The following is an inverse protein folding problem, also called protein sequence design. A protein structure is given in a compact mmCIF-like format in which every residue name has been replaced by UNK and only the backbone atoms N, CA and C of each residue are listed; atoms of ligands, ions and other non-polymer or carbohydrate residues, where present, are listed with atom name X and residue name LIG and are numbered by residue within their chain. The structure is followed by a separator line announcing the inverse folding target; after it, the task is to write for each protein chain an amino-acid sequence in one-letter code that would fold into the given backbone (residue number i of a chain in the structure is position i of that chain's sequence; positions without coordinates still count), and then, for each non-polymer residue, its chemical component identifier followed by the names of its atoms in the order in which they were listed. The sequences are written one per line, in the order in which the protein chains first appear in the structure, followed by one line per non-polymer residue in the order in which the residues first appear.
data_IF_646366220400
#
_entry.id   IF_646366220400
#
_cell.length_a   1.000
_cell.length_b   1.000
_cell.length_c   1.000
_cell.angle_alpha   90.00
_cell.angle_beta   90.00
_cell.angle_gamma   90.00
#
_symmetry.space_group_name_H-M   'P 1'
#
loop_
_entity.id
_entity.type
_entity.pdbx_description
1 polymer ?
#
# COMPACT_ATOMS: atom_id res chain seq x y z
N UNK A 1 -10.21 8.95 -7.59
CA UNK A 1 -8.91 9.16 -7.02
C UNK A 1 -7.74 8.90 -7.22
N UNK A 2 -6.53 9.06 -7.44
CA UNK A 2 -5.28 7.98 -7.76
C UNK A 2 -4.45 8.05 -6.07
N UNK A 3 -4.28 6.77 -6.17
CA UNK A 3 -3.32 6.34 -4.50
C UNK A 3 -2.38 5.74 -5.48
N UNK A 4 -0.99 6.36 -4.56
CA UNK A 4 0.51 5.47 -5.20
C UNK A 4 0.78 4.90 -3.21
N UNK A 5 1.05 4.43 -3.62
CA UNK A 5 1.61 3.05 -2.43
C UNK A 5 2.94 2.53 -2.79
N UNK A 6 3.98 2.99 -2.28
CA UNK A 6 4.84 2.48 -2.37
C UNK A 6 5.22 1.16 -1.46
N UNK A 7 6.41 0.17 -1.64
CA UNK A 7 6.57 -0.02 -0.46
C UNK A 7 8.50 -0.17 -0.79
N UNK A 8 8.48 -0.15 0.59
CA UNK A 8 10.30 -0.50 0.54
C UNK A 8 10.33 -1.76 1.46
N UNK A 9 10.98 -2.81 0.86
CA UNK A 9 11.49 -3.75 1.52
C UNK A 9 13.28 -3.56 2.56
N UNK A 10 13.13 -3.36 3.80
CA UNK A 10 14.48 -3.66 4.45
C UNK A 10 14.98 -4.85 4.40
N UNK A 11 15.60 -4.86 2.89
CA UNK A 11 16.16 -6.35 2.83
C UNK A 11 17.25 -5.91 1.40
N UNK A 12 18.72 -5.91 1.63
CA UNK A 12 19.29 -6.06 0.83
C UNK A 12 19.80 -7.17 -0.62
N UNK A 13 18.11 -7.12 -1.24
CA UNK A 13 18.24 -7.63 -2.80
C UNK A 13 17.48 -7.72 -3.66
N UNK A 14 18.46 -6.26 -4.29
CA UNK A 14 17.77 -5.92 -5.66
C UNK A 14 17.73 -6.89 -6.86
N UNK A 15 17.27 -7.80 -6.68
CA UNK A 15 16.70 -8.85 -8.14
C UNK A 15 15.56 -8.41 -8.99
N UNK A 16 15.22 -8.37 -9.62
CA UNK A 16 14.40 -7.53 -10.65
C UNK A 16 13.38 -9.04 -10.76
N UNK A 17 12.79 -9.79 -9.88
CA UNK A 17 12.18 -10.91 -9.99
C UNK A 17 10.55 -10.59 -9.52
N UNK A 18 9.89 -11.66 -10.36
CA UNK A 18 8.77 -11.17 -10.73
C UNK A 18 7.45 -11.15 -9.07
N UNK A 19 8.69 -11.60 -8.07
CA UNK A 19 8.30 -12.19 -6.60
C UNK A 19 8.23 -11.26 -5.92
N UNK A 20 8.26 -10.09 -5.89
CA UNK A 20 8.75 -8.69 -5.37
C UNK A 20 7.36 -8.59 -4.59
N UNK A 21 7.71 -8.38 -3.35
CA UNK A 21 6.22 -7.74 -2.40
C UNK A 21 5.21 -6.90 -2.96
N UNK A 22 5.64 -5.78 -3.93
CA UNK A 22 4.54 -5.02 -4.22
C UNK A 22 3.79 -6.06 -5.48
N UNK A 23 4.44 -7.21 -6.11
CA UNK A 23 3.45 -7.77 -7.02
C UNK A 23 2.44 -8.70 -6.31
N UNK A 24 2.99 -8.85 -5.24
CA UNK A 24 2.12 -9.71 -4.26
C UNK A 24 1.15 -8.97 -3.68
N UNK A 25 1.63 -7.61 -3.62
CA UNK A 25 0.54 -6.82 -2.78
C UNK A 25 -0.52 -6.42 -4.10
N UNK A 26 -0.18 -6.65 -5.33
CA UNK A 26 -1.01 -6.29 -6.24
C UNK A 26 -1.67 -7.22 -6.62
N UNK A 27 -1.55 -8.67 -6.61
CA UNK A 27 -2.36 -9.40 -6.49
C UNK A 27 -3.12 -9.91 -5.84
N UNK A 28 -2.77 -9.34 -4.60
CA UNK A 28 -3.70 -9.62 -3.57
C UNK A 28 -4.64 -8.88 -3.45
N UNK A 29 -4.59 -7.26 -3.67
CA UNK A 29 -5.98 -6.30 -4.18
C UNK A 29 -6.67 -6.93 -5.08
N UNK A 30 -5.72 -7.67 -6.12
CA UNK A 30 -6.87 -8.01 -7.40
C UNK A 30 -8.00 -9.42 -6.77
N UNK A 31 -7.57 -9.69 -6.20
CA UNK A 31 -8.12 -11.33 -5.68
C UNK A 31 -9.19 -10.49 -4.53
N UNK A 32 -9.05 -9.34 -3.90
CA UNK A 32 -9.96 -8.66 -2.91
C UNK A 32 -11.22 -8.69 -3.93
N UNK A 33 -12.42 -9.14 -3.09
CA UNK A 33 -13.93 -9.18 -4.46
C UNK A 33 -14.67 -7.73 -3.96
N UNK A 34 -14.30 -7.03 -2.85
CA UNK A 34 -14.79 -5.87 -2.53
C UNK A 34 -13.72 -4.97 -3.54
N UNK A 35 -12.36 -4.90 -4.09
CA UNK A 35 -12.11 -3.58 -4.97
C UNK A 35 -11.95 -4.40 -6.16
N UNK A 36 -12.34 -5.88 -6.52
CA UNK A 36 -12.36 -6.26 -8.04
C UNK A 36 -13.21 -5.30 -8.69
N UNK A 37 -12.46 -4.99 -9.99
CA UNK A 37 -13.43 -4.13 -10.79
C UNK A 37 -13.55 -2.38 -10.37
N UNK A 38 -13.37 -2.24 -9.36
CA UNK A 38 -13.11 -0.94 -9.13
C UNK A 38 -11.34 0.05 -8.60
N UNK A 39 -10.86 -1.15 -8.74
CA UNK A 39 -9.28 -1.12 -9.11
C UNK A 39 -8.63 -0.73 -10.00
N UNK A 40 -7.91 0.12 -10.80
CA UNK A 40 -7.27 -0.06 -11.56
C UNK A 40 -5.49 0.03 -11.63
N UNK A 41 -5.03 -0.97 -11.79
CA UNK A 41 -3.55 -1.15 -11.71
C UNK A 41 -3.17 0.04 -12.70
N UNK A 42 -2.35 0.99 -12.13
CA UNK A 42 -2.03 1.71 -13.19
C UNK A 42 -0.39 1.41 -14.00
N UNK A 43 0.60 1.17 -13.20
CA UNK A 43 2.16 0.65 -13.08
C UNK A 43 2.58 0.33 -11.85
N UNK A 44 3.21 0.03 -11.49
CA UNK A 44 4.73 -0.02 -11.04
C UNK A 44 5.75 0.58 -11.48
N UNK A 45 6.05 1.67 -10.81
CA UNK A 45 7.27 2.51 -11.48
C UNK A 45 8.51 2.42 -10.19
N UNK A 46 9.76 1.71 -10.38
CA UNK A 46 11.16 1.40 -9.27
C UNK A 46 11.16 2.95 -9.16
N UNK A 47 11.33 3.38 -7.68
CA UNK A 47 11.69 4.75 -7.51
C UNK A 47 12.87 4.63 -7.89
N UNK A 48 13.57 6.11 -8.67
CA UNK A 48 15.10 6.66 -8.76
C UNK A 48 15.43 6.68 -7.31
N UNK A 49 14.98 5.93 -5.71
CA UNK A 49 15.92 6.51 -4.75
C UNK A 49 17.04 5.45 -4.98
N UNK A 50 17.18 4.64 -5.15
CA UNK A 50 18.33 3.63 -4.97
C UNK A 50 20.21 4.34 -4.06
N UNK A 51 19.84 5.42 -3.90
CA UNK A 51 21.07 5.54 -3.37
C UNK A 51 20.89 6.07 -1.91
N UNK A 52 21.08 5.49 -1.09
CA UNK A 52 21.25 5.04 0.10
C UNK A 52 19.83 4.60 1.30
N UNK A 53 19.47 3.27 1.20
CA UNK A 53 19.05 2.91 2.26
C UNK A 53 17.58 1.49 1.56
N UNK A 54 17.36 1.03 0.74
CA UNK A 54 16.45 -0.09 0.25
C UNK A 54 15.33 0.16 -1.29
N UNK A 55 14.85 -1.00 -1.79
CA UNK A 55 14.49 -1.08 -3.22
C UNK A 55 13.10 -0.21 -2.82
N UNK A 56 12.71 0.87 -3.32
CA UNK A 56 11.59 1.85 -3.45
C UNK A 56 10.96 1.32 -4.74
N UNK A 57 9.75 0.08 -4.44
CA UNK A 57 8.69 -0.11 -5.63
C UNK A 57 7.66 0.81 -5.77
N UNK A 58 6.66 1.55 -6.76
CA UNK A 58 5.48 2.13 -6.12
C UNK A 58 4.33 1.70 -7.30
N UNK A 59 3.68 1.72 -6.77
CA UNK A 59 2.27 1.21 -7.54
C UNK A 59 1.04 2.10 -7.62
N UNK A 60 0.68 2.42 -8.66
CA UNK A 60 -0.50 3.27 -9.10
C UNK A 60 -1.58 2.94 -9.04
N UNK A 61 -2.41 3.40 -8.21
CA UNK A 61 -3.67 2.55 -8.49
C UNK A 61 -5.09 3.65 -8.58
N UNK A 62 -5.98 3.91 -9.36
CA UNK A 62 -6.93 4.38 -9.51
C UNK A 62 -7.73 3.89 -8.55
N UNK A 63 -8.34 4.08 -7.34
CA UNK A 63 -9.08 4.13 -6.27
C UNK A 63 -10.68 5.20 -6.45
N UNK A 64 -11.81 4.35 -6.29
CA UNK A 64 -12.59 5.66 -6.40
C UNK A 64 -13.39 5.82 -4.61
N UNK A 65 -14.04 6.79 -4.29
CA UNK A 65 -14.45 6.70 -2.66
C UNK A 65 -15.11 5.48 -2.49
N UNK A 66 -15.68 5.08 -2.98
CA UNK A 66 -16.21 3.85 -2.15
C UNK A 66 -15.36 3.00 -1.76
N UNK A 67 -14.21 2.80 -2.31
CA UNK A 67 -13.21 1.66 -2.28
C UNK A 67 -12.02 1.85 -1.18
N UNK A 68 -11.92 3.17 -0.97
CA UNK A 68 -11.22 3.73 0.02
C UNK A 68 -10.82 2.91 1.10
N UNK A 69 -12.38 2.49 2.25
CA UNK A 69 -12.40 2.34 3.40
C UNK A 69 -12.05 0.22 3.55
N UNK A 70 -12.72 -0.32 2.28
CA UNK A 70 -12.06 -1.35 2.03
C UNK A 70 -10.39 -1.36 1.90
N UNK A 71 -10.07 -1.27 1.18
CA UNK A 71 -8.42 -0.37 1.08
C UNK A 71 -7.49 -0.39 2.09
N UNK A 72 -8.36 0.25 3.02
CA UNK A 72 -7.92 0.74 4.57
C UNK A 72 -8.01 0.10 5.77
N UNK A 73 -8.71 -0.99 5.33
CA UNK A 73 -8.74 -2.66 6.02
C UNK A 73 -8.07 -3.36 5.61
N UNK A 74 -8.25 -3.60 4.03
CA UNK A 74 -7.10 -4.74 3.64
C UNK A 74 -6.00 -4.59 3.97
N UNK A 75 -4.98 -3.15 3.91
CA UNK A 75 -3.63 -3.22 3.63
C UNK A 75 -3.48 -3.69 5.06
N UNK A 76 -3.75 -2.79 5.99
CA UNK A 76 -3.11 -3.86 7.69
C UNK A 76 -3.29 -5.50 7.65
N UNK A 77 -4.20 -6.30 6.91
CA UNK A 77 -4.70 -7.48 6.86
C UNK A 77 -3.17 -8.25 6.04
N UNK A 78 -2.86 -7.76 5.22
CA UNK A 78 -2.07 -8.31 4.12
C UNK A 78 -0.35 -7.66 4.24
N UNK A 79 -0.32 -6.75 5.00
CA UNK A 79 0.80 -6.96 6.05
C UNK A 79 1.30 -7.60 6.79
N UNK A 80 0.10 -8.02 7.96
CA UNK A 80 0.28 -9.05 8.73
C UNK A 80 0.36 -10.48 8.39
N UNK A 81 -0.43 -10.31 7.45
CA UNK A 81 0.19 -11.77 6.72
C UNK A 81 1.64 -11.94 5.51
N UNK A 82 2.30 -10.64 5.87
CA UNK A 82 3.49 -10.52 5.31
C UNK A 82 4.50 -11.07 6.19
N UNK A 83 5.35 -12.13 5.75
CA UNK A 83 6.33 -12.56 7.04
C UNK A 83 7.82 -11.56 6.90
N UNK A 84 7.80 -10.57 5.87
CA UNK A 84 9.20 -9.41 6.03
C UNK A 84 8.61 -8.59 6.60
N UNK A 85 10.32 -8.14 6.67
CA UNK A 85 10.19 -6.41 7.22
C UNK A 85 9.70 -5.75 6.12
N UNK A 86 8.50 -5.52 5.64
CA UNK A 86 7.97 -4.19 4.58
C UNK A 86 7.54 -3.25 5.33
N UNK A 87 7.69 -1.95 4.84
CA UNK A 87 7.34 -0.60 5.32
C UNK A 87 6.50 -0.15 3.87
N UNK A 88 5.10 0.05 3.61
CA UNK A 88 4.38 0.85 2.90
C UNK A 88 4.04 2.11 3.35
N UNK A 89 4.52 3.10 2.20
CA UNK A 89 4.33 4.45 2.01
C UNK A 89 2.72 4.48 1.47
N UNK A 90 1.88 5.03 1.79
CA UNK A 90 0.62 5.28 1.12
C UNK A 90 0.60 7.00 0.83
N UNK A 91 0.60 7.82 -0.45
CA UNK A 91 0.17 8.95 -0.90
C UNK A 91 -1.49 9.12 -1.51
N UNK A 92 -2.41 9.77 -0.63
CA UNK A 92 -3.32 9.87 -1.19
C UNK A 92 -3.58 10.61 -1.95
N UNK A 93 -4.69 11.09 -2.61
CA UNK A 93 -4.68 12.04 -3.49
C UNK A 93 -4.93 13.64 -2.86
N UNK A 94 -4.82 13.93 -1.94
CA UNK A 94 -4.75 14.91 -0.87
C UNK A 94 -3.31 15.36 -0.87
N UNK A 95 -1.75 14.45 -1.40
CA UNK A 95 -0.73 14.67 -0.93
C UNK A 95 -0.69 14.19 -0.08
N UNK A 96 -1.29 13.75 1.31
CA UNK A 96 -0.69 13.24 2.35
C UNK A 96 -0.04 11.44 2.44
N UNK A 97 0.77 11.55 2.85
CA UNK A 97 1.44 10.46 2.79
C UNK A 97 1.59 9.93 4.33
N UNK A 98 1.47 8.83 4.70
CA UNK A 98 1.46 8.13 5.22
C UNK A 98 2.49 6.90 5.15
N UNK A 99 3.26 6.89 6.15
CA UNK A 99 4.36 5.18 6.56
C UNK A 99 3.67 4.31 7.42
N UNK A 100 3.74 2.90 6.83
CA UNK A 100 3.09 1.73 7.76
C UNK A 100 4.13 0.56 7.95
N UNK A 101 4.77 0.55 9.32
CA UNK A 101 6.03 -0.72 8.85
C UNK A 101 4.95 -1.95 9.42
N UNK A 102 4.72 -2.81 9.09
CA UNK A 102 4.84 -4.44 9.13
C UNK A 102 4.23 -4.64 11.19
N UNK A 103 5.60 -3.90 11.94
CA UNK A 103 5.35 -4.25 12.92
C UNK A 103 4.34 -2.86 13.90
N UNK A 104 3.99 -2.21 13.18
CA UNK A 104 3.35 -1.26 13.88
C UNK A 104 1.32 -1.30 13.23
N UNK A 105 0.81 -2.22 13.35
CA UNK A 105 -0.01 -2.83 12.23
C UNK A 105 -1.86 -2.13 13.11
N UNK A 106 -1.72 -1.55 14.47
CA UNK A 106 -2.49 -1.02 15.15
C UNK A 106 -2.99 0.35 14.60
N UNK A 107 -1.82 1.15 14.30
CA UNK A 107 -1.86 2.54 14.29
C UNK A 107 -2.15 2.75 12.66
N UNK A 108 -2.08 1.49 12.00
CA UNK A 108 -2.10 1.71 10.75
C UNK A 108 -3.37 1.53 9.81
N UNK A 109 -3.78 1.26 10.05
CA UNK A 109 -5.45 1.70 9.22
C UNK A 109 -6.17 2.65 9.74
N UNK A 110 -5.70 3.15 11.48
CA UNK A 110 -6.73 4.90 11.23
C UNK A 110 -5.41 5.79 9.95
N UNK A 111 -3.93 5.30 10.51
CA UNK A 111 -2.83 6.10 9.41
C UNK A 111 -3.75 6.40 7.87
N UNK A 112 -4.05 5.19 7.52
CA UNK A 112 -4.26 4.88 5.95
C UNK A 112 -5.74 5.40 5.97
N UNK A 113 -6.48 5.30 6.87
CA UNK A 113 -8.05 6.02 6.61
C UNK A 113 -7.77 7.26 6.41
N UNK A 114 -6.96 7.74 7.11
CA UNK A 114 -6.52 9.70 7.56
C UNK A 114 -6.01 9.88 6.28
N UNK A 115 -5.12 9.62 5.32
CA UNK A 115 -4.18 9.76 4.49
C UNK A 115 -5.01 9.50 3.11
N UNK A 116 -6.33 8.95 3.28
CA UNK A 116 -7.46 8.65 2.38
C UNK A 116 -8.32 9.69 2.34
N UNK A 117 -7.82 10.28 3.31
CA UNK A 117 -9.32 11.37 3.76
C UNK A 117 -10.76 10.80 4.31
N UNK A 118 -10.67 9.98 4.87
CA UNK A 118 -11.79 9.20 5.64
C UNK A 118 -11.54 9.39 7.02
N UNK A 119 -12.72 10.21 7.56
CA UNK A 119 -12.96 9.84 8.98
C UNK A 119 -12.18 8.50 9.49
N UNK A 120 -11.62 8.31 10.76
CA UNK A 120 -11.37 7.46 11.65
C UNK A 120 -12.98 6.43 11.56
N UNK A 121 -12.85 5.48 11.41
CA UNK A 121 -14.01 5.01 11.39
C UNK A 121 -14.87 4.78 12.89
N UNK A 122 -15.42 5.74 13.28
CA UNK A 122 -16.28 5.84 14.54
C UNK A 122 -16.90 4.17 14.34
N UNK A 123 -16.37 3.41 15.50
CA UNK A 123 -16.98 2.00 15.72
C UNK A 123 -18.02 2.88 16.78
N UNK A 124 -19.46 2.38 15.84
CA UNK A 124 -20.72 2.54 16.64
C UNK A 124 -20.91 1.18 17.03
#
# INVERSE_FOLDING_TARGET
MELRIGLRTTGETADATPDTPLERLRQWLRNEPELRGRITPLRSTPGPEQMSGGVVDALVLAVGSGTVGVLARSLPIWLKQQRSQVEIEITGANGETVRVKADNIQDAESLIRRALGQPPASDD
#
